data_IF_364258887675
#
_entry.id   IF_364258887675
#
_cell.length_a   1.000
_cell.length_b   1.000
_cell.length_c   1.000
_cell.angle_alpha   90.00
_cell.angle_beta   90.00
_cell.angle_gamma   90.00
#
_symmetry.space_group_name_H-M   'P 1'
#
loop_
_entity.id
_entity.type
_entity.pdbx_description
1 polymer ?
#
# COMPACT_ATOMS: atom_id res chain seq x y z
N UNK A 1 5.81 11.36 16.62
CA UNK A 1 6.31 10.15 16.48
C UNK A 1 6.17 9.42 15.38
N UNK A 2 7.09 8.77 14.70
CA UNK A 2 7.43 8.37 13.37
C UNK A 2 6.04 6.87 13.69
N UNK A 3 4.84 6.89 13.07
CA UNK A 3 4.21 5.72 12.51
C UNK A 3 4.21 4.99 12.03
N UNK A 4 5.20 5.10 10.46
CA UNK A 4 4.80 4.04 9.32
C UNK A 4 6.35 3.45 9.73
N UNK A 5 5.52 1.69 9.34
CA UNK A 5 6.63 0.71 8.53
C UNK A 5 6.80 0.07 7.05
N UNK A 6 7.50 1.02 6.49
CA UNK A 6 7.89 0.81 5.42
C UNK A 6 8.55 -0.52 4.75
N UNK A 7 7.65 -1.08 3.67
CA UNK A 7 7.89 -2.55 3.10
C UNK A 7 8.46 -2.38 1.89
N UNK A 8 9.71 -2.66 1.38
CA UNK A 8 10.42 -2.14 -0.08
C UNK A 8 11.49 -2.90 -0.44
N UNK A 9 10.84 -4.15 -1.65
CA UNK A 9 12.19 -4.91 -2.29
C UNK A 9 12.72 -4.34 -3.51
N UNK A 10 13.94 -4.95 -3.97
CA UNK A 10 14.54 -4.84 -5.12
C UNK A 10 13.90 -5.13 -6.33
N UNK A 11 13.40 -6.72 -5.82
CA UNK A 11 13.05 -7.55 -7.00
C UNK A 11 11.27 -8.26 -6.42
N UNK A 12 10.53 -8.56 -7.49
CA UNK A 12 8.76 -9.13 -6.99
C UNK A 12 9.23 -10.49 -6.67
N UNK A 13 8.61 -11.15 -6.09
CA UNK A 13 8.46 -12.25 -5.61
C UNK A 13 9.38 -12.93 -4.37
N UNK A 14 9.72 -11.92 -3.77
CA UNK A 14 10.71 -11.70 -2.54
C UNK A 14 10.08 -12.19 -0.90
N UNK A 15 9.07 -12.16 -1.18
CA UNK A 15 8.05 -12.77 0.14
C UNK A 15 7.69 -11.17 0.75
N UNK A 16 8.07 -10.44 0.33
CA UNK A 16 7.02 -8.93 1.22
C UNK A 16 6.07 -9.02 1.53
N UNK A 17 5.13 -10.09 1.02
CA UNK A 17 3.83 -10.06 1.54
C UNK A 17 3.92 -11.34 2.73
N UNK A 18 4.32 -11.69 3.21
CA UNK A 18 4.33 -12.40 4.52
C UNK A 18 5.40 -11.45 5.20
N UNK A 19 5.81 -10.99 5.02
CA UNK A 19 6.57 -9.88 6.05
C UNK A 19 5.47 -9.14 6.59
N UNK A 20 4.91 -8.46 5.59
CA UNK A 20 3.53 -7.34 6.02
C UNK A 20 2.89 -8.01 6.93
N UNK A 21 2.56 -9.48 6.27
CA UNK A 21 1.33 -10.41 7.43
C UNK A 21 1.78 -10.59 8.66
N UNK A 22 3.07 -11.06 8.62
CA UNK A 22 3.86 -11.31 10.25
C UNK A 22 4.08 -10.05 10.53
N UNK A 23 4.04 -9.13 10.16
CA UNK A 23 4.16 -7.52 10.92
C UNK A 23 2.81 -6.95 11.55
N UNK A 24 1.74 -6.99 10.67
CA UNK A 24 0.63 -7.05 10.85
C UNK A 24 0.28 -8.10 12.11
N UNK A 25 0.06 -9.15 12.32
CA UNK A 25 -0.23 -9.97 13.25
C UNK A 25 1.12 -9.34 14.89
N UNK A 26 1.76 -9.30 14.81
CA UNK A 26 2.95 -9.36 15.75
C UNK A 26 1.84 -7.66 16.19
N UNK A 27 1.91 -6.70 15.47
CA UNK A 27 1.65 -5.43 15.92
C UNK A 27 0.09 -5.49 16.57
N UNK A 28 -0.99 -6.39 16.00
CA UNK A 28 -2.39 -6.81 16.55
C UNK A 28 -2.11 -7.28 17.76
N UNK A 29 -0.84 -8.39 17.61
CA UNK A 29 -0.63 -9.00 19.18
C UNK A 29 -0.63 -8.30 20.47
N UNK A 30 -0.09 -6.84 19.80
CA UNK A 30 0.02 -5.93 21.37
C UNK A 30 -1.18 -5.03 21.54
N UNK A 31 -2.34 -5.09 20.58
CA UNK A 31 -3.35 -4.42 20.96
C UNK A 31 -3.24 -3.25 20.34
N UNK A 32 -2.34 -2.90 19.15
CA UNK A 32 -2.06 -1.40 18.33
C UNK A 32 -3.45 -1.79 17.29
N UNK A 33 -3.84 -0.12 17.05
CA UNK A 33 -4.38 -0.01 16.05
C UNK A 33 -3.98 0.16 14.96
N UNK A 34 -3.54 -0.87 13.71
CA UNK A 34 -3.00 -1.40 12.48
C UNK A 34 -3.35 -0.79 11.21
N UNK A 35 -2.84 0.23 10.35
CA UNK A 35 -3.54 0.75 8.86
C UNK A 35 -2.24 0.10 7.94
N UNK A 36 -3.33 -0.25 6.89
CA UNK A 36 -2.26 -0.98 5.94
C UNK A 36 -2.75 -0.06 4.75
N UNK A 37 -1.34 0.21 3.83
CA UNK A 37 -1.62 1.06 2.67
C UNK A 37 -0.06 0.64 1.71
N UNK A 38 -1.00 0.80 0.22
CA UNK A 38 -0.43 0.24 -0.98
C UNK A 38 -0.32 1.83 -1.97
N UNK A 39 0.75 2.43 -1.92
CA UNK A 39 1.07 3.85 -2.71
C UNK A 39 0.36 3.90 -3.78
N UNK A 40 0.61 2.54 -4.52
CA UNK A 40 0.28 2.10 -6.14
C UNK A 40 0.05 0.63 -5.90
N UNK A 41 -1.30 0.42 -6.21
CA UNK A 41 -1.43 -0.88 -7.03
C UNK A 41 -1.56 -1.48 -8.28
N UNK A 42 -1.77 -2.73 -8.86
CA UNK A 42 -1.38 -3.50 -9.76
C UNK A 42 -2.45 -3.01 -10.42
N UNK A 43 -2.60 -3.01 -12.22
CA UNK A 43 -4.03 -2.73 -12.58
C UNK A 43 -4.66 -3.95 -12.99
N UNK A 44 -6.12 -4.10 -11.93
CA UNK A 44 -6.97 -5.46 -11.79
C UNK A 44 -7.72 -5.72 -12.97
N UNK A 45 -7.07 -6.17 -13.74
CA UNK A 45 -7.40 -6.90 -15.16
C UNK A 45 -8.96 -7.32 -15.32
N UNK A 46 -9.31 -8.22 -13.71
CA UNK A 46 -10.58 -8.92 -13.53
C UNK A 46 -10.75 -9.11 -11.80
N UNK A 47 -10.10 -8.48 -11.33
CA UNK A 47 -10.45 -7.97 -9.46
C UNK A 47 -11.20 -6.48 -9.48
N UNK A 48 -12.08 -6.62 -8.49
CA UNK A 48 -12.52 -5.37 -7.65
C UNK A 48 -11.59 -4.58 -6.63
N UNK A 49 -10.27 -5.55 -6.77
CA UNK A 49 -9.82 -5.18 -5.32
C UNK A 49 -8.00 -5.64 -5.59
N UNK A 50 -7.38 -5.05 -5.12
CA UNK A 50 -6.20 -5.37 -5.14
C UNK A 50 -5.66 -6.68 -4.22
N UNK A 51 -4.77 -7.31 -4.74
CA UNK A 51 -4.98 -8.83 -3.84
C UNK A 51 -4.40 -8.94 -2.45
N UNK A 52 -3.31 -8.01 -2.18
CA UNK A 52 -2.51 -7.98 -0.85
C UNK A 52 -3.95 -7.55 -0.12
N UNK A 53 -4.78 -6.14 -0.35
CA UNK A 53 -5.59 -5.00 0.25
C UNK A 53 -6.13 -6.56 0.70
N UNK A 54 -7.03 -6.99 -0.18
CA UNK A 54 -8.00 -8.01 0.35
C UNK A 54 -7.42 -9.25 1.29
N UNK A 55 -6.05 -9.41 0.75
CA UNK A 55 -5.75 -10.41 2.00
C UNK A 55 -5.89 -10.23 3.23
N UNK A 56 -4.87 -9.23 3.37
CA UNK A 56 -4.84 -8.56 5.17
C UNK A 56 -6.19 -7.99 5.77
N UNK A 57 -7.18 -7.57 4.58
CA UNK A 57 -8.76 -6.87 5.13
C UNK A 57 -9.42 -8.59 5.64
N UNK A 58 -9.02 -9.44 4.83
CA UNK A 58 -10.01 -10.76 5.04
C UNK A 58 -9.19 -11.84 6.14
N UNK A 59 -8.21 -11.73 5.81
CA UNK A 59 -6.99 -12.93 7.08
C UNK A 59 -7.37 -12.15 8.34
N UNK A 60 -7.34 -11.10 9.22
CA UNK A 60 -7.35 -9.97 9.61
C UNK A 60 -8.80 -10.03 10.61
N UNK A 61 -9.88 -10.10 9.36
CA UNK A 61 -11.12 -9.74 9.59
C UNK A 61 -11.63 -8.11 9.65
N UNK A 62 -10.58 -7.43 9.23
CA UNK A 62 -10.76 -5.71 9.29
C UNK A 62 -12.11 -5.39 8.13
N UNK A 63 -12.54 -4.07 8.83
CA UNK A 63 -13.72 -3.65 8.44
C UNK A 63 -13.24 -2.61 7.86
N UNK A 64 -12.65 -2.29 6.81
CA UNK A 64 -12.47 -1.39 5.90
C UNK A 64 -12.80 -0.89 4.57
N UNK A 65 -12.85 0.03 4.05
CA UNK A 65 -13.16 0.17 2.24
C UNK A 65 -11.51 0.00 2.03
N UNK A 66 -11.55 -0.86 0.69
CA UNK A 66 -10.21 -1.31 -0.10
C UNK A 66 -9.35 -0.11 -0.79
N UNK A 67 -10.71 0.93 -1.23
CA UNK A 67 -10.23 1.97 -1.67
C UNK A 67 -9.79 3.40 -0.82
N UNK A 68 -9.56 2.87 -0.02
CA UNK A 68 -8.65 3.98 0.92
C UNK A 68 -7.36 3.74 1.43
N UNK A 69 -7.02 2.34 1.17
CA UNK A 69 -5.93 1.80 1.09
C UNK A 69 -4.60 1.41 0.24
N UNK A 70 -5.32 2.44 -1.25
CA UNK A 70 -4.13 2.73 -1.80
C UNK A 70 -4.63 3.96 -2.72
N UNK A 71 -3.65 4.90 -3.25
CA UNK A 71 -3.84 6.02 -4.22
C UNK A 71 -3.91 5.40 -5.45
N UNK A 72 -3.22 5.70 -6.32
CA UNK A 72 -3.24 4.80 -7.71
C UNK A 72 -3.00 3.62 -8.08
N UNK A 73 -3.65 3.29 -9.47
CA UNK A 73 -3.26 2.56 -10.02
C UNK A 73 -1.90 2.52 -11.15
N UNK A 74 -1.52 1.85 -11.52
CA UNK A 74 -0.12 2.09 -12.16
C UNK A 74 -0.43 2.17 -13.55
N UNK A 75 -1.35 1.92 -14.12
CA UNK A 75 -2.09 2.90 -15.13
C UNK A 75 -2.44 4.36 -15.26
N UNK A 76 -2.99 4.73 -14.38
CA UNK A 76 -3.08 5.93 -13.57
C UNK A 76 -2.18 6.72 -13.45
N UNK A 77 -0.72 6.35 -12.29
CA UNK A 77 0.11 6.84 -12.32
C UNK A 77 1.15 6.92 -13.50
N UNK A 78 1.33 6.11 -14.64
CA UNK A 78 1.68 6.48 -16.21
C UNK A 78 1.17 7.38 -16.86
N UNK A 79 -0.32 7.67 -17.00
CA UNK A 79 -0.66 8.54 -17.40
C UNK A 79 -0.74 10.25 -16.64
N UNK A 80 -1.11 10.17 -16.12
CA UNK A 80 -0.48 11.60 -15.14
C UNK A 80 1.12 11.87 -15.06
N UNK A 81 2.33 10.60 -14.98
CA UNK A 81 3.49 11.20 -15.43
C UNK A 81 3.80 11.38 -16.84
N UNK A 82 3.22 11.25 -17.85
CA UNK A 82 3.41 11.23 -19.03
C UNK A 82 3.11 12.83 -19.46
N UNK A 83 1.84 13.36 -18.68
CA UNK A 83 1.50 14.80 -18.74
C UNK A 83 2.11 15.46 -17.61
N UNK A 84 3.65 14.96 -16.85
CA UNK A 84 4.15 15.93 -15.83
C UNK A 84 3.86 16.25 -14.59
N UNK A 85 2.71 15.55 -14.38
CA UNK A 85 2.02 15.59 -12.90
C UNK A 85 2.63 14.54 -11.86
N UNK A 86 3.99 15.07 -11.87
CA UNK A 86 4.35 14.20 -10.61
C UNK A 86 3.85 14.82 -9.54
N UNK A 87 4.43 16.23 -8.92
CA UNK A 87 4.01 16.70 -7.64
C UNK A 87 2.49 16.25 -7.27
N UNK A 88 1.46 16.20 -8.43
CA UNK A 88 -0.21 15.94 -8.02
C UNK A 88 0.07 14.29 -7.28
N UNK A 89 0.38 13.41 -7.98
CA UNK A 89 0.68 11.94 -7.59
C UNK A 89 1.52 12.09 -6.57
N UNK A 90 2.54 12.20 -5.77
CA UNK A 90 2.79 12.74 -4.72
C UNK A 90 1.93 13.28 -3.41
N UNK A 91 1.87 14.43 -3.92
CA UNK A 91 0.27 15.23 -3.14
C UNK A 91 -0.86 13.81 -2.69
N UNK A 92 -1.18 13.26 -3.72
CA UNK A 92 -2.44 12.69 -3.21
C UNK A 92 -1.38 11.16 -2.26
N UNK A 93 -0.74 10.85 -3.02
CA UNK A 93 0.07 9.91 -2.12
C UNK A 93 -0.26 10.27 -0.52
N UNK A 94 0.25 10.88 -0.31
CA UNK A 94 0.76 11.75 1.03
C UNK A 94 -0.72 11.75 1.69
N UNK A 95 -1.07 12.92 1.01
CA UNK A 95 -2.71 13.01 1.45
C UNK A 95 -3.56 11.50 2.43
N UNK A 96 -3.85 10.63 1.07
CA UNK A 96 -3.90 9.15 1.67
C UNK A 96 -3.56 8.29 2.92
N UNK A 97 -1.84 8.54 2.57
CA UNK A 97 -1.39 7.91 3.77
C UNK A 97 -1.64 8.58 5.02
N UNK A 98 -1.69 10.15 5.37
CA UNK A 98 -1.82 10.87 6.03
C UNK A 98 -3.18 10.77 6.87
N UNK A 99 -4.37 10.20 6.03
CA UNK A 99 -5.80 10.40 6.62
C UNK A 99 -5.49 8.65 7.07
N UNK A 100 -5.06 7.94 6.98
CA UNK A 100 -4.57 6.58 7.57
C UNK A 100 -4.08 6.53 9.13
N UNK A 101 -2.96 7.27 8.26
CA UNK A 101 -2.04 7.15 9.59
C UNK A 101 -2.44 8.22 11.15
N UNK A 102 -3.44 9.09 10.37
CA UNK A 102 -3.98 9.90 11.73
C UNK A 102 -4.89 8.69 12.55
N UNK A 103 -5.96 7.51 12.13
CA UNK A 103 -6.60 6.96 12.52
C UNK A 103 -5.78 5.90 13.61
N UNK A 104 -4.36 5.12 13.16
CA UNK A 104 -3.96 4.17 13.84
C UNK A 104 -2.68 4.59 14.53
N UNK A 105 -2.57 3.99 15.17
CA UNK A 105 -1.20 3.64 16.06
C UNK A 105 0.20 3.52 15.16
N UNK A 106 0.41 2.30 14.29
CA UNK A 106 1.54 1.99 13.21
C UNK A 106 0.61 1.81 12.09
N UNK A 107 1.21 2.50 10.89
CA UNK A 107 0.62 2.16 9.36
C UNK A 107 2.04 1.37 8.80
N UNK A 108 1.44 0.16 7.78
CA UNK A 108 2.40 -0.70 7.02
C UNK A 108 1.95 -0.14 5.96
N UNK A 109 3.14 -0.09 5.11
CA UNK A 109 3.34 0.79 4.12
C UNK A 109 4.22 -0.04 2.71
N UNK A 110 3.25 -0.80 1.68
CA UNK A 110 3.32 -2.06 1.52
C UNK A 110 3.63 -1.67 0.07
N UNK A 111 5.42 -2.19 -0.73
CA UNK A 111 5.44 -1.08 -1.95
C UNK A 111 5.07 -2.13 -2.97
N UNK A 112 5.23 -1.56 -4.14
CA UNK A 112 4.56 -2.40 -4.83
C UNK A 112 5.49 -3.48 -6.00
N UNK A 113 5.46 -4.23 -6.40
CA UNK A 113 6.20 -5.34 -7.07
C UNK A 113 6.70 -4.58 -8.01
N UNK A 114 7.43 -3.94 -8.51
CA UNK A 114 8.11 -3.54 -10.04
C UNK A 114 8.64 -4.75 -10.46
N UNK A 115 7.79 -5.02 -10.90
CA UNK A 115 8.64 -6.46 -12.16
C UNK A 115 8.36 -5.69 -13.78
N UNK A 116 9.35 -5.55 -14.27
CA UNK A 116 9.76 -4.73 -15.56
C UNK A 116 10.26 -3.68 -15.39
N UNK A 117 10.76 -2.86 -16.64
CA UNK A 117 12.10 -1.86 -16.73
C UNK A 117 11.80 -0.30 -15.98
N UNK A 118 10.85 -0.73 -15.45
CA UNK A 118 10.43 0.55 -14.63
C UNK A 118 11.54 0.59 -13.16
N UNK A 119 12.44 0.16 -13.42
CA UNK A 119 13.17 0.28 -11.60
C UNK A 119 13.47 1.82 -11.33
N UNK A 120 12.77 3.11 -12.16
CA UNK A 120 12.83 4.33 -11.45
C UNK A 120 11.71 4.88 -10.93
N UNK A 121 11.68 4.19 -9.39
CA UNK A 121 10.63 4.90 -8.59
C UNK A 121 11.20 5.90 -7.55
#
# INVERSE_FOLDING_TARGET
MNKAIYIATTEPSSGKSIVALGLFQMLLGKGAKVGYFRPIIGDSKNKKTDNHIETIRTFFGLDFNPELAYAYTRNEVTILRNEGKIDEILDTIIKKYKAIESKNDFVIVEGTDFSGESYAF
#
